data_IF_929924280343
#
_entry.id   IF_929924280343
#
_cell.length_a   1.000
_cell.length_b   1.000
_cell.length_c   1.000
_cell.angle_alpha   90.00
_cell.angle_beta   90.00
_cell.angle_gamma   90.00
#
_symmetry.space_group_name_H-M   'P 1'
#
loop_
_entity.id
_entity.type
_entity.pdbx_description
1 polymer ?
#
# COMPACT_ATOMS: atom_id res chain seq x y z
N UNK A 1 -12.58 2.93 8.03
CA UNK A 1 -12.64 2.08 6.73
C UNK A 1 -10.80 1.42 6.55
N UNK A 2 -10.49 -0.15 6.08
CA UNK A 2 -9.54 -0.51 6.19
C UNK A 2 -9.30 -0.32 4.59
N UNK A 3 -8.06 -0.07 4.26
CA UNK A 3 -7.25 0.20 3.01
C UNK A 3 -6.07 -0.53 2.98
N UNK A 4 -6.12 -0.86 2.05
CA UNK A 4 -5.28 -2.24 1.22
C UNK A 4 -3.88 -1.71 0.65
N UNK A 5 -2.43 -1.53 1.28
CA UNK A 5 -1.62 -0.87 0.31
C UNK A 5 -0.63 -1.82 0.58
N UNK A 6 0.08 -1.39 -1.05
CA UNK A 6 1.34 -2.30 -1.68
C UNK A 6 1.91 -1.89 -2.48
N UNK A 7 3.49 -2.11 -2.99
CA UNK A 7 3.70 -1.39 -3.68
C UNK A 7 3.31 -1.64 -5.14
N UNK A 8 3.83 -0.20 -5.89
CA UNK A 8 3.23 -0.18 -7.36
C UNK A 8 3.79 -0.96 -8.19
N UNK A 9 5.31 -1.80 -7.93
CA UNK A 9 6.02 -1.91 -8.76
C UNK A 9 5.91 -3.74 -8.60
N UNK A 10 4.48 -4.22 -8.01
CA UNK A 10 4.63 -5.62 -7.59
C UNK A 10 3.27 -6.06 -8.44
N UNK A 11 2.81 -4.88 -9.49
CA UNK A 11 1.45 -4.68 -10.10
C UNK A 11 1.76 -4.30 -11.02
N UNK A 12 2.62 -3.15 -11.60
CA UNK A 12 2.57 -2.37 -12.75
C UNK A 12 3.13 -3.06 -14.00
N UNK A 13 3.47 -4.47 -13.58
CA UNK A 13 3.75 -5.44 -15.23
C UNK A 13 2.69 -5.98 -15.34
N UNK A 14 1.49 -6.44 -15.04
CA UNK A 14 0.54 -7.24 -15.02
C UNK A 14 -0.07 -6.93 -16.60
N UNK A 15 -0.06 -8.30 -17.16
CA UNK A 15 -0.58 -8.39 -18.77
C UNK A 15 -2.36 -8.96 -18.77
N UNK A 16 -3.02 -9.22 -17.70
CA UNK A 16 -4.25 -9.47 -17.48
C UNK A 16 -4.85 -8.97 -16.53
N UNK A 17 -6.15 -8.05 -17.27
CA UNK A 17 -6.81 -7.17 -16.11
C UNK A 17 -7.44 -7.36 -15.16
N UNK A 18 -7.55 -8.87 -14.69
CA UNK A 18 -7.90 -9.56 -13.68
C UNK A 18 -7.00 -9.95 -12.52
N UNK A 19 -5.51 -9.81 -13.00
CA UNK A 19 -4.17 -9.79 -12.32
C UNK A 19 -4.50 -9.08 -10.85
N UNK A 20 -4.64 -7.69 -11.21
CA UNK A 20 -4.77 -6.73 -10.05
C UNK A 20 -5.72 -6.80 -9.17
N UNK A 21 -6.86 -7.72 -9.61
CA UNK A 21 -7.97 -7.49 -8.85
C UNK A 21 -8.03 -8.79 -8.29
N UNK A 22 -7.08 -9.84 -8.64
CA UNK A 22 -6.89 -11.16 -7.43
C UNK A 22 -5.64 -11.16 -6.51
N UNK A 23 -4.74 -10.51 -7.07
CA UNK A 23 -3.70 -10.07 -6.26
C UNK A 23 -4.06 -9.26 -4.68
N UNK A 24 -5.20 -7.91 -4.69
CA UNK A 24 -5.33 -7.38 -4.08
C UNK A 24 -6.63 -7.96 -3.43
N UNK A 25 -7.49 -9.11 -4.11
CA UNK A 25 -8.60 -9.83 -2.85
C UNK A 25 -7.23 -11.20 -2.19
N UNK A 26 -6.30 -11.54 -2.63
CA UNK A 26 -5.70 -12.08 -1.89
C UNK A 26 -4.84 -12.19 -0.84
N UNK A 27 -4.21 -10.55 -0.90
CA UNK A 27 -3.31 -9.96 -0.41
C UNK A 27 -4.52 -9.06 0.97
N UNK A 28 -5.50 -9.11 0.56
CA UNK A 28 -6.98 -8.57 1.76
C UNK A 28 -6.98 -9.84 2.51
N UNK A 29 -7.25 -11.21 2.44
CA UNK A 29 -7.25 -12.09 2.92
C UNK A 29 -6.12 -12.89 3.91
N UNK A 30 -5.07 -12.69 3.21
CA UNK A 30 -3.68 -12.87 3.42
C UNK A 30 -3.36 -12.16 5.08
N UNK A 31 -3.89 -10.91 4.60
CA UNK A 31 -4.00 -9.63 6.00
C UNK A 31 -4.89 -9.95 6.91
N UNK A 32 -6.05 -10.45 6.45
CA UNK A 32 -6.90 -10.74 7.51
C UNK A 32 -6.94 -11.74 8.99
N UNK A 33 -6.91 -12.72 7.92
CA UNK A 33 -5.71 -14.26 8.42
C UNK A 33 -4.61 -14.30 9.25
N UNK A 34 -3.81 -12.55 9.06
CA UNK A 34 -2.02 -12.49 9.93
C UNK A 34 -1.44 -13.16 9.72
N UNK A 35 -1.32 -14.06 8.13
CA UNK A 35 -0.28 -14.61 7.47
C UNK A 35 -0.13 -14.42 6.36
N UNK A 36 1.34 -14.74 5.96
CA UNK A 36 1.65 -15.17 4.57
C UNK A 36 1.50 -16.07 3.84
N UNK A 37 0.98 -17.17 3.92
CA UNK A 37 0.47 -18.20 3.48
C UNK A 37 -0.69 -19.01 3.79
N UNK A 38 -1.63 -19.37 2.66
CA UNK A 38 -3.13 -19.61 2.76
C UNK A 38 -3.33 -20.09 1.42
N UNK A 39 -4.44 -21.42 2.34
CA UNK A 39 -5.29 -22.03 0.80
C UNK A 39 -6.46 -20.94 1.65
N UNK A 40 -6.80 -20.55 0.34
CA UNK A 40 -8.34 -19.98 0.55
C UNK A 40 -9.57 -20.49 -0.72
N UNK A 41 -10.66 -20.82 -0.46
CA UNK A 41 -11.58 -21.24 -1.58
C UNK A 41 -12.58 -20.49 -1.73
N UNK A 42 -12.68 -20.41 -2.75
CA UNK A 42 -14.05 -19.26 -3.28
C UNK A 42 -14.91 -20.56 -4.43
N UNK A 43 -16.56 -20.56 -4.21
CA UNK A 43 -16.56 -20.86 -5.33
C UNK A 43 -16.91 -20.32 -6.40
N UNK A 44 -16.99 -21.54 -7.93
CA UNK A 44 -16.89 -20.93 -9.06
C UNK A 44 -17.95 -19.51 -9.38
N UNK A 45 -18.79 -19.58 -8.68
CA UNK A 45 -20.12 -18.35 -8.94
C UNK A 45 -19.57 -17.04 -7.77
N UNK A 46 -19.10 -17.31 -6.91
CA UNK A 46 -18.71 -15.69 -6.37
C UNK A 46 -17.11 -15.57 -7.24
N UNK A 47 -17.05 -16.17 -7.59
CA UNK A 47 -15.22 -15.81 -8.50
C UNK A 47 -15.43 -15.27 -9.86
N UNK A 48 -16.32 -15.67 -10.59
CA UNK A 48 -17.26 -15.16 -11.00
C UNK A 48 -17.56 -14.18 -11.23
N UNK A 49 -18.40 -13.76 -9.88
CA UNK A 49 -19.14 -12.35 -9.91
C UNK A 49 -17.98 -11.35 -9.27
N UNK A 50 -16.94 -12.08 -9.19
CA UNK A 50 -16.08 -10.90 -8.26
C UNK A 50 -15.21 -10.19 -9.44
N UNK A 51 -15.05 -10.55 -10.54
CA UNK A 51 -14.71 -10.56 -11.74
C UNK A 51 -14.99 -10.36 -12.89
N UNK A 52 -16.74 -10.05 -13.01
CA UNK A 52 -17.95 -9.57 -13.63
C UNK A 52 -17.43 -10.71 -14.89
N UNK A 53 -17.44 -12.47 -14.57
CA UNK A 53 -17.55 -12.71 -15.43
C UNK A 53 -18.50 -14.09 -15.56
N UNK A 54 -19.79 -13.79 -14.81
CA UNK A 54 -21.22 -14.76 -14.61
C UNK A 54 -21.85 -14.85 -15.67
N UNK A 55 -21.24 -14.12 -16.90
CA UNK A 55 -22.12 -15.07 -18.16
C UNK A 55 -21.25 -15.34 -19.75
N UNK A 56 -19.85 -15.43 -18.76
CA UNK A 56 -18.75 -15.64 -19.56
C UNK A 56 -18.16 -17.17 -19.09
N UNK A 57 -17.27 -17.72 -20.21
CA UNK A 57 -16.39 -19.38 -19.34
C UNK A 57 -17.64 -19.87 -19.32
N UNK A 58 -18.48 -20.37 -19.75
CA UNK A 58 -19.58 -21.48 -19.27
C UNK A 58 -18.79 -22.70 -19.09
N UNK A 59 -17.67 -22.98 -19.78
CA UNK A 59 -16.80 -24.69 -20.12
C UNK A 59 -15.76 -23.96 -18.50
N UNK A 60 -15.45 -24.73 -17.62
CA UNK A 60 -14.57 -24.56 -16.73
C UNK A 60 -12.83 -24.24 -17.40
N UNK A 61 -13.00 -25.50 -18.29
CA UNK A 61 -11.70 -25.38 -19.61
C UNK A 61 -11.57 -24.13 -19.76
N UNK A 62 -12.08 -23.33 -20.24
CA UNK A 62 -11.85 -21.75 -20.68
C UNK A 62 -11.76 -21.09 -19.97
N UNK A 63 -12.36 -20.88 -18.63
CA UNK A 63 -12.10 -20.16 -17.36
C UNK A 63 -10.54 -20.39 -16.85
N UNK A 64 -10.05 -21.72 -16.99
CA UNK A 64 -9.01 -22.10 -16.76
C UNK A 64 -7.99 -21.83 -17.62
N UNK A 65 -7.96 -21.88 -18.87
CA UNK A 65 -7.43 -21.07 -19.56
C UNK A 65 -6.92 -19.84 -20.02
N UNK A 66 -8.65 -19.00 -20.40
CA UNK A 66 -8.18 -17.83 -20.58
C UNK A 66 -8.35 -16.62 -18.91
N UNK A 67 -8.50 -17.01 -18.00
CA UNK A 67 -8.66 -16.07 -16.55
C UNK A 67 -7.47 -16.61 -15.93
N UNK A 68 -7.67 -18.27 -15.43
CA UNK A 68 -6.69 -18.98 -14.13
C UNK A 68 -5.37 -18.61 -14.79
N UNK A 69 -5.30 -19.34 -15.36
CA UNK A 69 -3.52 -19.46 -15.64
C UNK A 69 -2.69 -18.25 -16.33
N UNK A 70 -3.25 -17.06 -16.84
CA UNK A 70 -2.74 -15.94 -16.92
C UNK A 70 -2.66 -15.28 -15.94
N UNK A 71 -3.48 -15.26 -15.00
CA UNK A 71 -3.55 -14.42 -13.44
C UNK A 71 -2.29 -15.52 -12.90
N UNK A 72 -2.25 -16.63 -12.79
CA UNK A 72 -0.58 -17.17 -12.06
C UNK A 72 0.40 -17.01 -12.77
N UNK A 73 0.31 -17.00 -14.19
CA UNK A 73 1.02 -16.50 -14.58
C UNK A 73 2.25 -14.86 -14.32
N UNK A 74 1.27 -14.29 -14.49
CA UNK A 74 1.45 -12.36 -13.94
C UNK A 74 2.08 -12.32 -12.24
N UNK A 75 0.99 -13.56 -11.56
CA UNK A 75 1.32 -12.89 -10.07
C UNK A 75 2.57 -14.04 -9.48
N UNK A 76 2.99 -14.67 -10.27
CA UNK A 76 4.23 -16.05 -10.38
C UNK A 76 5.72 -14.77 -10.80
N UNK A 77 5.53 -13.88 -11.74
CA UNK A 77 6.18 -13.71 -12.49
C UNK A 77 6.76 -12.21 -11.86
N UNK A 78 5.62 -11.33 -11.70
CA UNK A 78 5.76 -9.76 -11.61
C UNK A 78 5.57 -9.63 -10.23
N UNK A 79 4.72 -10.32 -9.23
CA UNK A 79 4.63 -9.56 -7.89
C UNK A 79 6.01 -10.62 -7.11
N UNK A 80 5.14 -10.01 -6.19
CA UNK A 80 5.89 -10.43 -4.59
C UNK A 80 4.92 -11.34 -3.77
N UNK A 81 4.53 -12.46 -5.24
CA UNK A 81 3.05 -13.64 -4.12
C UNK A 81 3.16 -14.79 -5.34
N UNK A 82 3.29 -16.28 -4.79
CA UNK A 82 3.12 -17.30 -5.32
C UNK A 82 1.78 -17.79 -5.18
N UNK A 83 1.41 -18.01 -6.50
CA UNK A 83 -0.12 -18.50 -6.63
C UNK A 83 -0.02 -19.90 -7.69
N UNK A 84 -0.37 -20.83 -6.34
CA UNK A 84 -1.23 -21.50 -7.31
C UNK A 84 -2.67 -22.56 -7.49
N UNK A 85 -3.16 -22.39 -8.35
CA UNK A 85 -4.55 -22.45 -8.36
C UNK A 85 -4.91 -23.98 -8.42
N UNK A 86 -6.01 -24.66 -7.48
CA UNK A 86 -6.08 -25.98 -7.45
C UNK A 86 -7.74 -25.85 -7.50
N UNK A 87 -8.32 -27.16 -8.03
CA UNK A 87 -9.92 -26.82 -7.73
C UNK A 87 -10.51 -28.79 -7.29
N UNK A 88 -11.69 -28.57 -6.72
CA UNK A 88 -12.51 -29.52 -6.15
C UNK A 88 -13.96 -29.66 -6.98
N UNK A 89 -14.34 -30.59 -6.75
CA UNK A 89 -15.89 -31.34 -7.38
C UNK A 89 -16.22 -31.34 -8.88
N UNK A 90 -16.87 -32.61 -9.02
CA UNK A 90 -17.43 -32.75 -10.17
C UNK A 90 -19.01 -32.93 -10.65
N UNK A 91 -19.34 -31.71 -11.73
CA UNK A 91 -18.31 -30.62 -12.20
C UNK A 91 -17.92 -29.84 -11.09
N UNK A 92 -16.43 -29.46 -11.49
CA UNK A 92 -15.61 -28.28 -10.72
C UNK A 92 -16.72 -27.40 -10.31
N UNK A 93 -16.78 -27.08 -8.31
CA UNK A 93 -17.51 -26.18 -8.19
C UNK A 93 -17.09 -25.05 -7.22
N UNK A 94 -15.60 -25.40 -7.03
CA UNK A 94 -14.57 -24.70 -6.19
C UNK A 94 -13.16 -24.77 -6.56
N UNK A 95 -12.73 -23.11 -6.47
CA UNK A 95 -11.67 -22.87 -6.89
C UNK A 95 -10.35 -22.74 -5.38
N UNK A 96 -9.56 -23.25 -5.51
CA UNK A 96 -8.41 -23.13 -4.03
C UNK A 96 -7.16 -22.46 -4.75
N UNK A 97 -7.07 -21.09 -4.00
CA UNK A 97 -5.97 -20.54 -4.49
C UNK A 97 -4.90 -20.94 -3.22
N UNK A 98 -3.98 -21.51 -3.56
CA UNK A 98 -2.49 -21.97 -2.56
C UNK A 98 -1.89 -20.77 -3.20
N UNK A 99 -1.81 -19.87 -2.10
CA UNK A 99 -1.00 -18.42 -1.90
C UNK A 99 0.01 -18.25 -1.00
N UNK A 100 1.36 -17.83 -1.71
CA UNK A 100 2.01 -17.66 -0.49
C UNK A 100 2.81 -16.02 -1.04
N UNK A 101 2.91 -15.46 0.25
CA UNK A 101 3.34 -14.25 0.03
C UNK A 101 4.89 -13.92 0.40
N UNK A 102 5.85 -13.55 -0.16
CA UNK A 102 6.85 -13.71 -0.04
C UNK A 102 7.80 -12.89 0.98
N UNK A 103 8.21 -13.55 2.14
CA UNK A 103 8.50 -13.12 3.56
C UNK A 103 9.68 -12.25 2.97
N UNK A 104 10.36 -11.73 1.55
CA UNK A 104 11.13 -11.17 1.43
C UNK A 104 10.49 -9.45 1.24
N UNK A 105 10.51 -9.25 2.52
CA UNK A 105 9.96 -7.93 3.08
C UNK A 105 9.78 -6.97 1.94
N UNK A 106 8.04 -6.94 1.98
CA UNK A 106 8.32 -5.71 1.41
C UNK A 106 9.18 -4.39 1.86
N UNK A 107 10.17 -3.70 1.83
CA UNK A 107 11.25 -3.42 2.25
C UNK A 107 10.51 -2.03 2.40
N UNK A 108 9.60 -1.70 1.86
CA UNK A 108 8.82 -0.61 2.39
C UNK A 108 7.57 -1.05 4.13
N UNK A 109 7.14 -2.26 3.99
CA UNK A 109 6.13 -2.19 5.20
C UNK A 109 7.34 -2.60 6.62
N UNK A 110 8.57 -3.24 6.58
CA UNK A 110 9.27 -3.79 7.32
C UNK A 110 10.51 -2.89 7.59
N UNK A 111 10.47 -1.91 6.26
CA UNK A 111 11.81 -0.52 6.85
C UNK A 111 10.60 0.77 7.53
N UNK A 112 9.62 0.47 7.87
CA UNK A 112 8.45 1.31 8.65
C UNK A 112 8.55 0.85 9.73
N UNK A 113 8.99 -0.16 10.17
CA UNK A 113 9.00 -1.06 11.43
C UNK A 113 10.68 -0.96 11.86
N UNK A 114 11.58 -1.01 11.29
CA UNK A 114 12.71 -1.19 11.56
C UNK A 114 13.57 0.16 11.28
N UNK A 115 13.25 1.15 10.36
CA UNK A 115 13.79 2.51 10.26
C UNK A 115 13.20 3.65 11.38
N UNK A 116 12.73 3.03 12.25
CA UNK A 116 12.26 3.26 13.72
C UNK A 116 13.45 3.37 14.86
N UNK A 117 14.31 2.36 13.97
CA UNK A 117 15.28 1.86 14.91
C UNK A 117 16.89 2.64 14.71
N UNK A 118 17.09 2.86 13.72
CA UNK A 118 18.67 2.96 12.50
C UNK A 118 19.07 3.82 11.32
N UNK A 119 19.09 4.93 12.15
CA UNK A 119 19.28 6.06 11.14
C UNK A 119 20.99 6.09 10.14
N UNK A 120 20.97 6.32 8.70
CA UNK A 120 22.17 6.75 8.37
C UNK A 120 22.12 6.54 7.33
N UNK A 121 21.95 7.68 5.83
CA UNK A 121 22.70 8.20 4.87
C UNK A 121 22.79 7.38 3.71
N UNK A 122 22.21 7.58 2.14
CA UNK A 122 22.32 8.76 1.53
C UNK A 122 21.67 8.89 0.17
N UNK A 123 21.39 9.98 0.13
CA UNK A 123 20.80 10.93 -1.31
C UNK A 123 19.35 10.26 -2.07
N UNK A 124 18.84 11.11 -2.84
CA UNK A 124 19.04 12.03 -3.40
C UNK A 124 18.60 13.47 -2.93
N UNK A 125 19.35 14.68 -3.25
CA UNK A 125 19.06 16.17 -2.69
C UNK A 125 17.92 17.22 -3.07
N UNK A 126 16.59 16.43 -3.61
CA UNK A 126 15.41 17.39 -3.45
C UNK A 126 14.79 16.48 -2.94
N UNK A 127 14.53 15.88 -2.39
CA UNK A 127 13.82 14.85 -1.03
C UNK A 127 14.49 14.86 0.46
N UNK A 128 15.97 15.31 0.60
CA UNK A 128 16.24 15.63 1.43
C UNK A 128 15.51 17.16 2.17
N UNK A 129 14.98 18.41 1.77
CA UNK A 129 14.41 19.32 1.91
C UNK A 129 12.99 18.93 2.52
N UNK A 130 12.35 18.53 2.17
CA UNK A 130 10.96 18.08 2.29
C UNK A 130 10.82 17.08 3.60
N UNK A 131 11.78 15.98 3.60
CA UNK A 131 11.58 15.08 4.49
C UNK A 131 12.45 15.69 6.07
N UNK A 132 12.69 16.76 6.02
CA UNK A 132 13.09 17.92 7.21
C UNK A 132 12.09 18.45 7.55
N UNK A 133 11.42 19.01 7.02
CA UNK A 133 10.16 20.03 6.85
C UNK A 133 9.24 19.68 7.24
N UNK A 134 9.06 17.97 7.14
CA UNK A 134 7.74 17.05 7.63
C UNK A 134 8.03 16.31 8.78
N UNK A 135 9.51 16.29 9.36
CA UNK A 135 10.28 15.61 10.64
C UNK A 135 9.75 17.12 11.33
N UNK A 136 10.14 18.02 11.41
CA UNK A 136 9.78 19.27 11.80
C UNK A 136 8.45 19.48 12.40
N UNK A 137 7.82 19.23 11.50
CA UNK A 137 6.31 19.53 11.57
C UNK A 137 5.67 18.56 12.53
N UNK A 138 6.10 17.16 12.25
CA UNK A 138 5.41 16.59 12.98
C UNK A 138 5.85 16.47 14.39
N UNK A 139 6.95 16.97 14.72
CA UNK A 139 7.69 17.38 16.21
C UNK A 139 7.19 18.45 16.95
N UNK A 140 7.30 19.37 15.78
CA UNK A 140 6.04 20.79 16.47
C UNK A 140 5.30 20.17 17.16
N UNK A 141 4.10 19.66 16.20
CA UNK A 141 2.78 19.02 16.75
C UNK A 141 2.56 18.03 17.91
N UNK A 142 3.67 16.79 18.10
CA UNK A 142 3.82 16.11 18.99
C UNK A 142 3.73 17.00 20.26
N UNK A 143 5.43 18.20 20.51
CA UNK A 143 5.33 18.60 21.29
C UNK A 143 4.64 19.61 21.65
N UNK A 144 3.68 20.13 20.79
CA UNK A 144 2.57 20.80 21.45
C UNK A 144 1.01 20.26 21.75
N UNK A 145 0.77 18.66 21.92
CA UNK A 145 -0.16 17.97 22.14
C UNK A 145 0.56 17.62 23.25
N UNK A 146 2.27 16.96 24.05
CA UNK A 146 2.38 17.14 24.93
C UNK A 146 2.79 18.02 25.94
N UNK A 147 2.68 19.09 25.43
CA UNK A 147 2.22 20.95 26.29
C UNK A 147 3.69 21.11 26.29
N UNK A 148 4.62 20.73 25.61
CA UNK A 148 6.58 20.67 25.91
C UNK A 148 6.45 22.48 25.00
N UNK A 149 5.61 22.66 24.27
CA UNK A 149 5.63 24.00 23.64
C UNK A 149 4.17 24.63 23.16
N UNK A 150 3.82 26.08 23.28
CA UNK A 150 2.58 26.13 22.77
C UNK A 150 2.61 26.88 21.42
N UNK A 151 1.81 26.39 20.68
CA UNK A 151 1.50 27.13 19.40
C UNK A 151 0.45 28.40 19.25
N UNK A 152 0.61 29.53 18.80
CA UNK A 152 -0.23 30.33 18.07
C UNK A 152 -1.57 29.70 18.05
N UNK A 153 -2.90 29.86 17.82
CA UNK A 153 -4.25 29.75 17.18
C UNK A 153 -3.81 29.75 15.41
N UNK A 154 -3.41 30.62 15.13
CA UNK A 154 -2.79 30.36 13.63
C UNK A 154 -1.84 29.36 13.50
N UNK A 155 -0.60 28.98 13.87
CA UNK A 155 -0.09 27.59 14.15
C UNK A 155 -0.34 26.72 14.46
N UNK A 156 -1.12 26.34 14.80
CA UNK A 156 -1.97 24.91 15.38
C UNK A 156 -2.40 24.93 14.07
N UNK A 157 -3.16 25.85 13.57
CA UNK A 157 -4.05 25.18 12.28
C UNK A 157 -3.63 25.43 11.03
N UNK A 158 -2.46 26.27 11.21
CA UNK A 158 -1.70 25.92 9.59
C UNK A 158 -0.87 24.67 9.50
N UNK A 159 0.03 24.13 10.51
CA UNK A 159 0.35 22.66 10.95
C UNK A 159 -0.49 21.93 10.92
N UNK A 160 -1.53 22.12 11.28
CA UNK A 160 -2.76 20.55 10.90
C UNK A 160 -2.89 20.56 9.63
N UNK A 161 -2.86 21.53 9.05
CA UNK A 161 -3.58 21.61 7.80
C UNK A 161 -2.36 21.40 7.00
N UNK A 162 -1.22 21.42 7.27
CA UNK A 162 0.02 21.22 6.10
C UNK A 162 0.26 19.47 6.39
N UNK A 163 0.11 18.99 7.74
CA UNK A 163 0.12 17.26 8.13
C UNK A 163 -0.76 16.97 7.50
N UNK A 164 -2.54 17.50 7.47
CA UNK A 164 -3.25 16.62 6.76
C UNK A 164 -3.05 16.41 5.70
N UNK A 165 -2.23 17.56 4.61
CA UNK A 165 -2.47 17.83 3.33
C UNK A 165 -1.01 16.72 2.54
N UNK A 166 -0.12 16.45 3.56
CA UNK A 166 0.98 15.78 3.66
C UNK A 166 0.75 14.32 3.57
N UNK A 167 -0.26 13.80 3.94
CA UNK A 167 -1.15 12.95 4.59
C UNK A 167 -1.50 12.10 3.73
N UNK A 168 -2.02 13.13 2.74
CA UNK A 168 -2.96 13.08 1.52
C UNK A 168 -2.46 12.86 0.14
N UNK A 169 -0.78 13.68 0.36
CA UNK A 169 -0.09 13.59 -1.18
C UNK A 169 1.15 13.21 -0.91
N UNK A 170 1.24 12.88 0.20
CA UNK A 170 2.80 12.00 0.18
C UNK A 170 3.64 13.10 0.35
N UNK A 171 4.00 14.15 -0.09
CA UNK A 171 4.74 15.64 -0.29
C UNK A 171 4.67 16.44 0.16
N UNK A 172 5.22 17.55 -0.02
CA UNK A 172 5.14 19.13 0.13
C UNK A 172 5.32 19.42 -1.49
N UNK A 173 5.03 18.80 -2.74
CA UNK A 173 4.85 19.59 -3.70
C UNK A 173 3.66 20.52 -4.14
N UNK A 174 2.95 20.48 -3.58
CA UNK A 174 1.80 21.45 -3.23
C UNK A 174 2.01 22.89 -3.07
N UNK A 175 3.08 23.06 -1.89
CA UNK A 175 3.25 23.92 -1.42
C UNK A 175 3.49 25.39 -2.37
N UNK A 176 3.20 26.52 -2.02
CA UNK A 176 3.53 27.32 -2.81
C UNK A 176 4.83 27.93 -1.94
N UNK A 177 5.22 29.10 -2.65
CA UNK A 177 6.57 29.46 -2.01
C UNK A 177 6.91 30.08 -0.85
N UNK A 178 5.29 31.05 -0.78
CA UNK A 178 5.16 31.39 0.56
C UNK A 178 4.36 30.52 1.90
N UNK A 179 4.06 30.15 1.17
CA UNK A 179 3.48 28.55 2.17
C UNK A 179 4.96 28.00 2.64
N UNK A 180 5.69 27.32 1.95
CA UNK A 180 7.30 26.93 2.66
C UNK A 180 7.90 27.97 2.99
N UNK A 181 7.82 29.14 2.75
CA UNK A 181 8.42 29.64 3.99
C UNK A 181 7.84 30.48 5.49
N UNK A 182 6.50 30.07 5.42
CA UNK A 182 5.55 30.28 5.92
C UNK A 182 6.03 29.24 7.56
N UNK A 183 6.10 27.54 6.51
CA UNK A 183 6.35 26.54 7.01
C UNK A 183 7.95 26.65 8.06
N UNK A 184 8.61 26.98 7.11
CA UNK A 184 10.24 27.00 7.56
C UNK A 184 10.06 27.70 8.63
N UNK A 185 10.07 28.91 8.54
CA UNK A 185 10.00 29.81 10.06
C UNK A 185 9.40 29.77 11.28
N UNK A 186 8.32 28.97 10.96
CA UNK A 186 7.53 28.20 12.22
C UNK A 186 8.07 27.22 12.68
N UNK A 187 8.76 26.49 11.91
CA UNK A 187 10.24 25.08 12.42
C UNK A 187 11.15 25.67 12.81
N UNK A 188 11.64 27.10 12.36
CA UNK A 188 12.78 27.43 12.96
C UNK A 188 12.86 28.18 13.90
N UNK A 189 11.34 28.64 14.70
CA UNK A 189 11.60 29.66 15.71
C UNK A 189 10.98 28.34 16.64
N UNK A 190 11.12 27.09 16.76
CA UNK A 190 10.96 25.94 17.31
C UNK A 190 11.90 25.21 17.62
N UNK A 191 13.03 25.16 16.45
CA UNK A 191 14.70 24.97 16.64
C UNK A 191 14.48 23.29 15.75
N UNK A 192 13.79 23.20 14.56
CA UNK A 192 13.39 22.05 14.21
C UNK A 192 13.95 21.85 12.70
N UNK A 193 14.42 22.66 12.60
CA UNK A 193 15.83 23.06 11.21
C UNK A 193 16.60 24.21 10.90
#
# INVERSE_FOLDING_TARGET
KKFIKYNLEHVKSFENKYSMRIYEWLLKELTQKKTHKANIEISLDEFKFMLMLENNYHEFKRLNQWVLKPISKDLNTYSNMKLVVDKRGRPTDTLIFQVELDRQMDLVTELENNQIKMNGDKIPTTITSDSHLHNGLRKTLHDALTAKIQLTSFEAKFLSDMQSKYDLNGSFSWLTQKQRTTLENILAKYGRI
#
